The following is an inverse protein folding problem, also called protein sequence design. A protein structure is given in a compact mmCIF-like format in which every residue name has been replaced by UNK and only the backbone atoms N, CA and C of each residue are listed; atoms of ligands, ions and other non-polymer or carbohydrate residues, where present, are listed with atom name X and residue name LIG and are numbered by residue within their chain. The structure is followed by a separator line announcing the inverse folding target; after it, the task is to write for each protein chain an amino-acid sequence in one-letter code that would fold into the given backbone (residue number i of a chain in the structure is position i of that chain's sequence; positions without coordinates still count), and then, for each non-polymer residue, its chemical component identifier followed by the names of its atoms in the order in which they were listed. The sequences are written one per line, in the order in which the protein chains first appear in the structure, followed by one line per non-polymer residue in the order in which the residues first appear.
data_IF_196757783612
#
_entry.id   IF_196757783612
#
_cell.length_a   1.000
_cell.length_b   1.000
_cell.length_c   1.000
_cell.angle_alpha   90.00
_cell.angle_beta   90.00
_cell.angle_gamma   90.00
#
_symmetry.space_group_name_H-M   'P 1'
#
loop_
_entity.id
_entity.type
_entity.pdbx_description
1 polymer ?
#
# COMPACT_ATOMS: atom_id res chain seq x y z
N UNK A 1 -1.67 -37.16 -3.22
CA UNK A 1 -2.29 -35.82 -2.36
C UNK A 1 -1.13 -35.01 -2.67
N UNK A 2 -1.25 -33.76 -2.81
CA UNK A 2 -0.29 -32.55 -3.26
C UNK A 2 -0.88 -31.97 -1.85
N UNK A 3 0.31 -31.39 -1.31
CA UNK A 3 0.80 -30.50 -0.01
C UNK A 3 1.09 -28.98 -0.77
N UNK A 4 0.04 -28.33 -0.65
CA UNK A 4 0.41 -27.09 -0.86
C UNK A 4 0.93 -25.79 0.34
N UNK A 5 1.94 -25.59 -0.11
CA UNK A 5 2.95 -24.74 0.60
C UNK A 5 2.51 -23.61 0.47
N UNK A 6 1.55 -23.13 1.30
CA UNK A 6 1.44 -21.83 1.16
C UNK A 6 2.34 -20.87 1.95
N UNK A 7 3.14 -20.25 0.75
CA UNK A 7 4.04 -19.52 1.51
C UNK A 7 3.06 -18.01 2.02
N UNK A 8 3.30 -17.31 3.05
CA UNK A 8 2.31 -15.97 3.31
C UNK A 8 3.53 -15.39 3.42
N UNK A 9 3.01 -13.77 2.70
CA UNK A 9 4.51 -13.17 1.91
C UNK A 9 3.44 -12.32 3.44
N UNK A 10 4.19 -11.60 4.09
CA UNK A 10 4.25 -10.93 5.26
C UNK A 10 4.39 -8.92 4.62
N UNK A 11 3.53 -7.98 4.74
CA UNK A 11 4.32 -6.57 4.08
C UNK A 11 4.47 -6.04 5.25
N UNK A 12 5.93 -5.28 5.50
CA UNK A 12 5.75 -4.43 6.94
C UNK A 12 6.06 -3.33 6.74
N UNK A 13 5.64 -2.15 7.42
CA UNK A 13 6.06 -0.57 6.59
C UNK A 13 7.23 -0.85 7.63
N UNK A 14 8.04 0.52 7.57
CA UNK A 14 8.84 0.91 8.06
C UNK A 14 9.46 0.77 9.57
N UNK A 15 8.14 0.99 10.02
CA UNK A 15 7.91 1.22 11.36
C UNK A 15 7.33 -0.06 11.84
N UNK A 16 6.97 -1.17 11.23
CA UNK A 16 7.08 -2.78 11.62
C UNK A 16 5.36 -2.77 11.75
N UNK A 17 4.64 -2.07 11.00
CA UNK A 17 3.33 -2.39 11.11
C UNK A 17 2.80 -3.38 9.49
N UNK A 18 1.76 -4.35 10.17
CA UNK A 18 1.18 -5.53 9.08
C UNK A 18 0.86 -4.47 7.83
N UNK A 19 0.59 -4.48 6.57
CA UNK A 19 -0.41 -3.79 5.53
C UNK A 19 -0.87 -5.03 5.40
N UNK A 20 -1.75 -4.89 4.91
CA UNK A 20 -3.16 -5.60 4.49
C UNK A 20 -3.80 -5.22 3.21
N UNK A 21 -4.26 -5.63 2.34
CA UNK A 21 -5.06 -5.25 1.18
C UNK A 21 -5.72 -4.71 1.25
N UNK A 22 -5.98 -3.84 0.95
CA UNK A 22 -6.68 -2.30 1.28
C UNK A 22 -6.40 -1.28 1.80
N UNK A 23 -5.21 -1.28 2.57
CA UNK A 23 -5.00 -0.44 3.61
C UNK A 23 -3.97 0.55 2.40
N UNK A 24 -4.19 1.99 2.82
CA UNK A 24 -3.80 3.24 2.52
C UNK A 24 -2.27 3.02 2.94
N UNK A 25 -1.17 3.20 1.27
CA UNK A 25 -0.11 3.49 1.86
C UNK A 25 0.61 4.45 1.57
N UNK A 26 1.52 5.13 1.96
CA UNK A 26 2.56 6.08 1.78
C UNK A 26 3.60 5.60 1.47
N UNK A 27 4.55 5.35 0.00
CA UNK A 27 5.74 5.18 0.39
C UNK A 27 6.77 6.30 -0.87
N UNK A 28 7.94 5.77 0.19
CA UNK A 28 9.05 6.28 -0.90
C UNK A 28 9.63 5.32 -1.83
N UNK A 29 9.60 5.94 -3.06
CA UNK A 29 10.55 5.05 -4.06
C UNK A 29 10.93 5.77 -5.24
N UNK A 30 12.00 5.50 -6.26
CA UNK A 30 12.45 6.20 -7.39
C UNK A 30 12.36 7.54 -6.95
N UNK A 31 13.02 8.23 -6.03
CA UNK A 31 13.40 9.99 -5.46
C UNK A 31 12.31 10.08 -5.23
N UNK A 32 10.53 9.42 -5.15
CA UNK A 32 9.72 10.42 -5.12
C UNK A 32 8.66 9.74 -4.09
N UNK A 33 7.30 10.37 -3.86
CA UNK A 33 6.60 9.92 -2.84
C UNK A 33 5.46 9.43 -3.47
N UNK A 34 4.80 8.65 -3.20
CA UNK A 34 3.54 7.82 -3.55
C UNK A 34 2.71 7.72 -2.66
N UNK A 35 1.52 7.43 -2.86
CA UNK A 35 0.51 6.90 -2.21
C UNK A 35 -0.50 5.66 -2.93
N UNK A 36 -0.97 4.91 -2.48
CA UNK A 36 -1.58 3.86 -3.13
C UNK A 36 -2.58 3.01 -2.01
N UNK A 37 -3.44 2.28 -2.60
CA UNK A 37 -4.11 1.51 -1.45
C UNK A 37 -3.62 -0.51 -2.23
N UNK A 38 -2.34 -0.90 -1.32
CA UNK A 38 -2.14 -1.91 -0.95
C UNK A 38 -2.85 -3.11 -2.00
N UNK A 39 -2.32 -3.93 -2.91
CA UNK A 39 -3.52 -4.84 -3.81
C UNK A 39 -3.38 -6.35 -3.74
N UNK A 40 -1.69 -6.37 -3.62
CA UNK A 40 -1.37 -7.31 -3.13
C UNK A 40 0.38 -7.47 -3.67
N UNK A 41 0.84 -9.00 -4.24
CA UNK A 41 1.97 -9.03 -4.32
C UNK A 41 2.17 -9.84 -5.51
N UNK A 42 2.77 -9.41 -6.94
CA UNK A 42 3.02 -9.89 -7.90
C UNK A 42 3.50 -11.50 -8.22
N UNK A 43 3.47 -12.38 -8.75
CA UNK A 43 4.36 -13.35 -9.09
C UNK A 43 5.59 -12.78 -8.56
N UNK A 44 6.30 -12.44 -9.40
CA UNK A 44 7.56 -11.50 -9.56
C UNK A 44 7.89 -10.98 -8.12
N UNK A 45 7.06 -10.90 -7.29
CA UNK A 45 7.58 -10.49 -6.12
C UNK A 45 7.08 -9.50 -5.59
N UNK A 46 6.51 -8.24 -7.03
CA UNK A 46 6.77 -7.08 -6.46
C UNK A 46 5.31 -6.62 -5.86
N UNK A 47 5.30 -5.39 -4.87
CA UNK A 47 3.99 -5.09 -4.74
C UNK A 47 3.06 -4.30 -5.37
N UNK A 48 1.79 -4.20 -5.37
CA UNK A 48 0.81 -4.03 -6.20
C UNK A 48 0.70 -3.32 -5.24
N UNK A 49 0.21 -1.79 -5.96
CA UNK A 49 -0.85 -0.74 -5.31
C UNK A 49 -1.82 -0.19 -6.43
N UNK A 50 -2.74 0.17 -6.02
CA UNK A 50 -4.02 1.00 -6.45
C UNK A 50 -4.21 2.45 -6.48
N UNK A 51 -4.06 3.28 -7.29
CA UNK A 51 -4.03 4.75 -7.04
C UNK A 51 -5.32 4.76 -6.40
N UNK A 52 -4.83 6.27 -5.76
CA UNK A 52 -5.99 6.75 -4.72
C UNK A 52 -6.44 7.45 -5.28
N UNK A 53 -6.46 8.16 -6.92
CA UNK A 53 -7.27 9.00 -7.04
C UNK A 53 -8.01 7.86 -8.08
N UNK A 54 -9.53 7.95 -7.68
CA UNK A 54 -10.66 7.27 -8.63
C UNK A 54 -10.76 7.24 -9.82
N UNK A 55 -10.10 8.64 -10.23
CA UNK A 55 -11.26 8.66 -11.71
C UNK A 55 -9.54 7.96 -12.50
N UNK A 56 -8.66 7.06 -12.24
CA UNK A 56 -7.99 6.15 -12.70
C UNK A 56 -7.90 5.26 -12.28
N UNK A 57 -7.93 4.44 -13.07
CA UNK A 57 -7.67 2.65 -12.35
C UNK A 57 -6.59 2.43 -13.05
N UNK A 58 -5.35 3.05 -12.82
CA UNK A 58 -3.96 2.54 -12.47
C UNK A 58 -3.70 2.20 -11.41
N UNK A 59 -2.79 1.03 -11.53
CA UNK A 59 -1.88 -0.12 -10.37
C UNK A 59 -0.31 0.34 -11.06
N UNK A 60 0.22 0.37 -9.84
CA UNK A 60 1.46 0.39 -9.69
C UNK A 60 2.12 -0.69 -9.08
N UNK A 61 3.45 -1.49 -9.58
CA UNK A 61 4.11 -2.80 -9.15
C UNK A 61 5.30 -1.84 -9.02
N UNK A 62 5.86 -2.43 -7.54
CA UNK A 62 6.85 -1.66 -7.02
C UNK A 62 7.86 -2.69 -6.57
N UNK A 63 9.07 -2.97 -6.85
CA UNK A 63 9.64 -3.90 -6.27
C UNK A 63 9.81 -3.41 -4.95
N UNK A 64 10.66 -4.51 -3.97
CA UNK A 64 10.48 -4.27 -2.85
C UNK A 64 11.99 -3.42 -2.28
N UNK A 65 12.70 -3.61 -3.28
CA UNK A 65 14.17 -3.49 -3.01
C UNK A 65 14.09 -1.79 -3.16
N UNK A 66 12.81 -1.23 -3.79
CA UNK A 66 13.13 -0.11 -4.39
C UNK A 66 12.21 1.06 -3.17
N UNK A 67 11.87 0.27 -2.51
CA UNK A 67 10.98 1.35 -1.29
C UNK A 67 12.08 1.28 -0.45
N UNK A 68 12.15 3.26 -0.53
CA UNK A 68 12.81 3.14 0.86
C UNK A 68 12.35 3.05 2.35
N UNK A 69 10.98 3.81 2.26
CA UNK A 69 10.09 3.51 3.32
C UNK A 69 8.51 3.89 2.99
N UNK A 70 8.09 3.34 3.68
CA UNK A 70 6.70 2.62 3.60
C UNK A 70 5.41 2.83 5.09
N UNK A 71 4.51 3.63 5.03
CA UNK A 71 4.09 3.97 6.01
C UNK A 71 2.81 3.74 5.59
N UNK A 72 1.80 3.09 7.12
CA UNK A 72 0.17 3.43 6.52
C UNK A 72 -0.20 4.66 6.70
N UNK A 73 -1.16 5.05 5.74
CA UNK A 73 -1.76 7.01 5.41
C UNK A 73 -3.14 6.31 6.27
N UNK A 74 -3.80 7.79 7.19
CA UNK A 74 -5.27 7.26 6.99
C UNK A 74 -5.94 8.63 6.82
N UNK A 75 -6.41 7.90 5.87
CA UNK A 75 -7.31 8.88 5.19
C UNK A 75 -8.51 9.15 5.80
N UNK A 76 -9.17 8.24 6.71
CA UNK A 76 -10.13 8.57 7.72
C UNK A 76 -10.40 9.44 8.58
N UNK A 77 -9.06 10.03 8.65
CA UNK A 77 -8.72 11.33 9.50
C UNK A 77 -8.80 12.57 8.89
N UNK A 78 -8.56 12.27 7.60
CA UNK A 78 -8.91 13.75 6.43
C UNK A 78 -10.23 13.64 6.72
N UNK A 79 -10.90 12.85 6.09
CA UNK A 79 -12.73 13.16 6.21
C UNK A 79 -12.97 13.50 7.29
N UNK A 80 -12.77 13.20 8.70
CA UNK A 80 -12.87 13.30 9.95
C UNK A 80 -12.83 14.88 10.18
N UNK A 81 -11.79 15.35 9.75
CA UNK A 81 -11.10 16.91 9.72
C UNK A 81 -11.99 17.30 8.64
N UNK A 82 -12.28 17.55 7.85
CA UNK A 82 -13.28 17.55 6.61
C UNK A 82 -14.60 18.07 7.45
N UNK A 83 -15.30 16.87 8.19
CA UNK A 83 -16.31 17.26 8.44
C UNK A 83 -16.40 18.05 9.90
N UNK A 84 -15.24 18.04 10.77
CA UNK A 84 -15.26 18.95 11.96
C UNK A 84 -15.47 20.41 10.93
N UNK A 85 -14.61 20.77 9.70
CA UNK A 85 -14.25 21.82 9.57
C UNK A 85 -15.40 22.79 9.16
N UNK A 86 -16.87 21.47 8.84
CA UNK A 86 -17.99 22.33 8.16
C UNK A 86 -18.92 22.97 9.13
N UNK A 87 -18.66 22.49 10.58
CA UNK A 87 -19.68 22.84 11.76
C UNK A 87 -19.13 24.56 12.02
#
# INVERSE_FOLDING_TARGET
MEIKRETTVIVLTTDGKVIHKGDCVVFNAYGRCHAGYFAGISKKGALIFDSVISETNVTFHVMPKCIETIYKASIKLQAESEEKNEI
#
